data_IF_587319425386
#
_entry.id   IF_587319425386
#
_cell.length_a   1.000
_cell.length_b   1.000
_cell.length_c   1.000
_cell.angle_alpha   90.00
_cell.angle_beta   90.00
_cell.angle_gamma   90.00
#
_symmetry.space_group_name_H-M   'P 1'
#
loop_
_entity.id
_entity.type
_entity.pdbx_description
1 polymer ?
#
# COMPACT_ATOMS: atom_id res chain seq x y z
N UNK A 1 6.21 8.35 -10.31
CA UNK A 1 4.91 8.33 -10.53
C UNK A 1 4.10 7.13 -11.14
N UNK A 2 2.51 7.04 -11.05
CA UNK A 2 2.28 5.85 -11.20
C UNK A 2 1.03 6.03 -12.54
N UNK A 3 0.86 5.10 -13.16
CA UNK A 3 0.22 5.50 -14.11
C UNK A 3 -1.45 4.29 -14.15
N UNK A 4 -2.50 4.71 -13.99
CA UNK A 4 -3.95 4.67 -13.75
C UNK A 4 -4.56 4.57 -14.97
N UNK A 5 -4.42 4.60 -16.14
CA UNK A 5 -5.38 4.41 -17.45
C UNK A 5 -4.11 4.09 -18.53
N UNK A 6 -4.89 4.63 -20.06
CA UNK A 6 -4.43 4.34 -21.23
C UNK A 6 -3.35 5.51 -21.71
N UNK A 7 -3.72 6.30 -20.87
CA UNK A 7 -2.57 8.25 -21.36
C UNK A 7 -1.58 8.22 -20.58
N UNK A 8 -0.02 7.89 -20.36
CA UNK A 8 0.55 7.81 -19.40
C UNK A 8 0.80 9.44 -19.13
N UNK A 9 0.33 11.02 -20.31
CA UNK A 9 0.50 12.14 -19.51
C UNK A 9 -0.82 12.48 -18.63
N UNK A 10 -1.92 12.15 -19.07
CA UNK A 10 -3.14 12.27 -18.75
C UNK A 10 -3.46 11.68 -17.45
N UNK A 11 -3.15 10.29 -17.35
CA UNK A 11 -3.53 9.23 -16.34
C UNK A 11 -2.78 8.89 -15.38
N UNK A 12 -1.52 9.81 -15.47
CA UNK A 12 -0.76 9.49 -14.58
C UNK A 12 -0.53 10.52 -12.74
N UNK A 13 -0.35 9.88 -11.57
CA UNK A 13 -0.36 10.15 -10.40
C UNK A 13 0.89 10.80 -9.64
N UNK A 14 1.35 11.57 -9.27
CA UNK A 14 2.64 11.75 -8.25
C UNK A 14 2.74 10.73 -7.39
N UNK A 15 3.94 9.96 -6.90
CA UNK A 15 4.23 9.33 -5.83
C UNK A 15 5.25 10.83 -4.85
N UNK A 16 4.93 11.48 -4.39
CA UNK A 16 5.33 12.92 -3.49
C UNK A 16 6.59 12.25 -2.44
N UNK A 17 7.49 12.47 -2.77
CA UNK A 17 8.58 12.38 -1.96
C UNK A 17 9.34 12.65 -0.74
N UNK A 18 7.83 13.33 -0.05
CA UNK A 18 7.59 14.70 1.10
C UNK A 18 6.97 13.88 1.01
N UNK A 19 6.58 13.13 2.62
CA UNK A 19 5.11 12.38 3.74
C UNK A 19 4.19 13.78 3.58
N UNK A 20 4.84 14.90 3.46
CA UNK A 20 3.75 15.87 4.12
C UNK A 20 3.07 16.39 2.82
N UNK A 21 3.67 15.81 1.55
CA UNK A 21 2.80 16.35 0.37
C UNK A 21 2.11 15.14 -0.05
N UNK A 22 1.97 14.39 0.35
CA UNK A 22 1.55 13.03 0.25
C UNK A 22 0.51 13.69 0.80
N UNK A 23 -0.09 14.08 2.05
CA UNK A 23 -1.25 14.34 2.83
C UNK A 23 -2.05 15.35 1.81
N UNK A 24 -1.19 16.34 0.65
CA UNK A 24 -1.92 17.39 0.07
C UNK A 24 -2.61 16.18 -1.36
N UNK A 25 -2.83 14.97 -1.71
CA UNK A 25 -2.90 14.21 -3.02
C UNK A 25 -4.26 13.30 -2.09
N UNK A 26 -4.54 12.35 -3.03
CA UNK A 26 -5.23 11.29 -3.02
C UNK A 26 -4.55 9.83 -2.10
N UNK A 27 -3.14 10.28 -1.28
CA UNK A 27 -2.65 9.50 -1.25
C UNK A 27 -3.03 9.10 0.62
N UNK A 28 -3.93 8.76 0.93
CA UNK A 28 -4.72 8.44 2.50
C UNK A 28 -3.42 7.73 3.05
N UNK A 29 -2.72 8.28 4.46
CA UNK A 29 -2.16 7.71 5.44
C UNK A 29 -3.06 6.10 6.25
N UNK A 30 -2.33 5.59 6.28
CA UNK A 30 -2.30 4.03 6.74
C UNK A 30 -1.80 4.08 8.08
N UNK A 31 -1.01 2.91 8.56
CA UNK A 31 -0.61 2.62 10.12
C UNK A 31 1.34 2.75 9.50
N UNK A 32 1.34 2.79 10.80
CA UNK A 32 3.21 2.58 11.15
C UNK A 32 3.17 0.60 11.43
N UNK A 33 4.07 0.94 10.36
CA UNK A 33 4.66 -0.56 10.34
C UNK A 33 5.69 -0.66 11.06
N UNK A 34 6.37 -1.10 11.99
CA UNK A 34 7.89 -0.82 12.61
C UNK A 34 8.54 -2.16 11.36
N UNK A 35 9.36 -1.47 10.96
CA UNK A 35 10.62 -2.48 9.89
C UNK A 35 10.29 -2.48 9.18
N UNK A 36 8.85 -1.51 8.37
CA UNK A 36 8.87 -1.25 7.58
C UNK A 36 8.14 0.56 6.93
N UNK A 37 8.02 1.36 8.19
CA UNK A 37 7.39 2.35 7.71
C UNK A 37 6.09 2.99 8.14
N UNK A 38 6.28 4.10 7.61
CA UNK A 38 4.43 4.77 7.63
C UNK A 38 3.56 4.36 6.05
N UNK A 39 2.73 3.55 6.16
CA UNK A 39 1.99 3.11 4.78
C UNK A 39 1.27 4.06 4.17
N UNK A 40 0.89 4.17 3.04
CA UNK A 40 0.18 5.31 2.38
C UNK A 40 -0.85 4.82 1.21
N UNK A 41 -1.92 4.35 1.35
CA UNK A 41 -2.94 4.08 -0.27
C UNK A 41 -3.62 4.81 -0.56
N UNK A 42 -3.53 4.62 -1.85
CA UNK A 42 -4.36 5.71 -3.01
C UNK A 42 -5.77 5.49 -3.22
N UNK A 43 -6.10 6.74 -2.51
CA UNK A 43 -7.79 6.43 -2.47
C UNK A 43 -8.89 5.85 -1.68
N UNK A 44 -7.94 5.39 -0.64
CA UNK A 44 -8.59 4.26 0.34
C UNK A 44 -9.13 5.36 1.57
N UNK A 45 -10.64 4.37 1.62
CA UNK A 45 -12.11 4.68 2.61
C UNK A 45 -12.64 3.31 3.26
N UNK A 46 -13.29 3.86 3.83
CA UNK A 46 -14.11 2.72 4.54
C UNK A 46 -15.05 2.14 3.46
N UNK A 47 -15.70 3.28 2.79
CA UNK A 47 -16.39 3.14 2.06
C UNK A 47 -16.20 2.88 0.38
N UNK A 48 -15.00 2.20 0.22
CA UNK A 48 -14.22 1.78 -0.64
C UNK A 48 -14.84 0.66 -1.29
N UNK A 49 -14.81 0.63 -3.05
CA UNK A 49 -15.22 -0.49 -3.40
C UNK A 49 -13.97 -1.33 -3.96
N UNK A 50 -13.91 -2.54 -3.09
CA UNK A 50 -12.81 -3.60 -3.07
C UNK A 50 -12.29 -3.70 -4.60
N UNK A 51 -13.31 -3.89 -5.27
CA UNK A 51 -13.34 -4.20 -7.24
C UNK A 51 -12.42 -3.20 -7.43
N UNK A 52 -12.39 -2.06 -7.47
CA UNK A 52 -11.39 -0.97 -7.79
C UNK A 52 -10.54 -0.63 -6.99
N UNK A 53 -10.44 -1.46 -5.84
CA UNK A 53 -8.84 -1.02 -5.27
C UNK A 53 -7.19 -1.17 -5.94
N UNK A 54 -7.12 0.29 -5.63
CA UNK A 54 -5.41 0.26 -6.60
C UNK A 54 -4.53 0.06 -5.72
N UNK A 55 -3.82 -0.96 -6.22
CA UNK A 55 -2.52 -1.71 -5.71
C UNK A 55 -1.52 -1.45 -5.17
N UNK A 56 -1.43 0.09 -5.47
CA UNK A 56 -0.36 0.44 -4.68
C UNK A 56 -0.23 1.17 -3.78
N UNK A 57 1.13 1.01 -2.62
CA UNK A 57 1.07 1.58 -1.28
C UNK A 57 2.78 2.47 -1.63
N UNK A 58 2.31 3.69 -0.74
CA UNK A 58 3.91 4.16 -0.76
C UNK A 58 4.19 4.24 1.05
N UNK A 59 5.58 3.73 1.59
CA UNK A 59 6.00 3.79 2.78
C UNK A 59 6.80 4.69 2.51
N UNK A 60 6.36 5.63 4.20
CA UNK A 60 7.45 6.62 4.11
C UNK A 60 8.24 6.83 6.12
N UNK A 61 9.29 7.10 6.00
CA UNK A 61 10.22 7.06 7.28
C UNK A 61 10.75 8.25 7.26
N UNK A 62 10.82 9.02 8.23
CA UNK A 62 10.88 10.14 8.74
C UNK A 62 10.38 11.45 7.65
N UNK A 63 9.06 11.57 7.35
CA UNK A 63 8.89 12.10 6.38
C UNK A 63 9.35 12.03 4.96
N UNK A 64 10.26 10.51 4.68
CA UNK A 64 10.63 11.08 3.13
C UNK A 64 10.01 9.72 2.84
N UNK A 65 9.94 9.62 1.05
CA UNK A 65 9.43 8.09 0.74
C UNK A 65 10.85 7.30 0.90
N UNK A 66 10.83 6.03 1.31
CA UNK A 66 11.95 5.20 1.91
C UNK A 66 11.74 3.80 0.39
N UNK A 67 10.22 3.87 -0.17
CA UNK A 67 9.75 2.54 -0.53
C UNK A 67 8.29 2.86 -1.04
N UNK A 68 7.92 1.99 -2.38
CA UNK A 68 6.94 1.35 -2.27
C UNK A 68 6.71 0.02 -2.28
N UNK A 69 5.01 -0.16 -2.63
CA UNK A 69 4.77 -1.79 -3.05
C UNK A 69 3.62 -1.44 -3.71
N UNK A 70 3.00 -3.29 -3.63
CA UNK A 70 2.10 -3.61 -4.71
C UNK A 70 1.15 -4.41 -3.54
N UNK A 71 -0.38 -4.53 -3.46
CA UNK A 71 -1.01 -5.05 -3.15
C UNK A 71 -2.09 -5.42 -3.49
N UNK A 72 -2.39 -7.01 -3.95
CA UNK A 72 -2.86 -7.89 -4.95
C UNK A 72 -3.64 -9.10 -4.55
N UNK A 73 -5.22 -9.14 -4.72
CA UNK A 73 -5.96 -9.99 -4.52
C UNK A 73 -4.92 -11.40 -4.77
N UNK A 74 -5.36 -12.18 -3.43
CA UNK A 74 -5.03 -13.62 -3.48
C UNK A 74 -3.23 -13.85 -2.53
N UNK A 75 -3.43 -14.96 -2.76
CA UNK A 75 -1.96 -15.36 -2.48
C UNK A 75 -1.13 -16.57 -3.13
N UNK A 76 0.26 -15.71 -3.30
CA UNK A 76 1.16 -16.24 -4.59
C UNK A 76 1.98 -17.13 -3.53
N UNK A 77 1.77 -18.41 -4.00
CA UNK A 77 2.59 -19.63 -3.70
C UNK A 77 3.91 -19.69 -4.02
N UNK A 78 4.58 -20.75 -3.75
CA UNK A 78 5.63 -20.46 -3.23
C UNK A 78 6.83 -19.50 -4.32
N UNK A 79 6.45 -18.08 -3.58
CA UNK A 79 7.45 -16.86 -3.73
C UNK A 79 7.95 -16.58 -2.44
N UNK A 80 9.21 -16.39 -2.48
CA UNK A 80 9.62 -15.90 -0.65
C UNK A 80 9.95 -13.64 -1.07
N UNK A 81 9.33 -13.33 -2.24
CA UNK A 81 9.56 -11.79 -2.88
C UNK A 81 8.68 -11.15 -2.57
N UNK A 82 7.28 -11.89 -1.82
CA UNK A 82 6.22 -11.66 -1.32
C UNK A 82 5.44 -11.84 -0.09
N UNK A 83 5.14 -10.78 0.56
CA UNK A 83 4.07 -10.95 1.96
C UNK A 83 2.80 -11.94 1.82
N UNK A 84 2.18 -12.74 3.04
CA UNK A 84 0.81 -13.13 2.77
C UNK A 84 0.27 -12.69 3.95
N UNK A 85 0.09 -11.48 4.30
CA UNK A 85 -0.36 -11.19 5.51
C UNK A 85 -1.63 -11.56 6.24
N UNK A 86 -1.81 -12.27 7.10
CA UNK A 86 -3.33 -12.64 8.02
C UNK A 86 -3.95 -11.60 7.83
N UNK A 87 -5.46 -11.62 7.65
CA UNK A 87 -6.57 -10.50 8.04
C UNK A 87 -6.29 -9.96 8.42
N UNK A 88 -5.89 -10.82 10.46
CA UNK A 88 -6.30 -9.97 11.48
C UNK A 88 -4.79 -8.64 11.15
N UNK A 89 -3.79 -8.92 10.64
CA UNK A 89 -3.00 -7.70 10.38
C UNK A 89 -3.14 -6.52 9.31
N UNK A 90 -4.31 -6.47 8.94
CA UNK A 90 -4.60 -5.42 7.83
C UNK A 90 -4.29 -3.94 8.21
N UNK A 91 -5.07 -4.21 9.52
CA UNK A 91 -5.17 -3.03 10.71
C UNK A 91 -3.72 -2.58 10.85
N UNK A 92 -2.53 -3.35 10.71
CA UNK A 92 -1.41 -2.77 10.85
C UNK A 92 -1.01 -2.25 9.82
N UNK A 93 -0.99 -1.87 8.89
CA UNK A 93 -0.72 -1.15 7.30
C UNK A 93 -1.51 -0.06 6.74
N UNK A 94 -3.13 -1.23 6.75
CA UNK A 94 -3.95 -0.28 6.08
C UNK A 94 -5.17 0.24 7.03
N UNK A 95 -5.16 1.62 7.07
CA UNK A 95 -6.14 2.32 7.72
C UNK A 95 -6.81 3.54 7.14
N UNK A 96 -8.29 3.79 6.71
CA UNK A 96 -9.29 3.12 7.51
C UNK A 96 -8.79 1.24 6.36
N UNK A 97 -9.27 0.18 7.23
CA UNK A 97 -9.80 -0.95 6.31
C UNK A 97 -10.62 -1.00 5.65
N UNK A 98 -11.53 -1.11 4.57
CA UNK A 98 -12.76 -1.37 4.18
C UNK A 98 -13.49 -2.20 4.15
N UNK A 99 -14.37 -1.92 4.70
CA UNK A 99 -16.10 -2.52 4.76
C UNK A 99 -15.55 -3.70 4.01
N UNK A 100 -15.61 -4.12 2.86
CA UNK A 100 -15.51 -5.00 2.08
C UNK A 100 -14.67 -5.89 1.82
N UNK A 101 -13.58 -5.56 2.93
CA UNK A 101 -12.21 -6.19 2.35
C UNK A 101 -12.18 -7.05 2.50
N UNK A 102 -12.70 -7.74 4.23
CA UNK A 102 -12.58 -8.94 4.84
C UNK A 102 -13.21 -10.25 3.70
N UNK A 103 -14.46 -9.64 3.31
CA UNK A 103 -15.53 -10.51 2.19
C UNK A 103 -14.01 -10.82 0.63
N UNK A 104 -13.66 -9.98 0.67
CA UNK A 104 -12.99 -9.72 -0.51
C UNK A 104 -11.40 -10.48 -0.66
N UNK A 105 -10.75 -10.57 0.65
CA UNK A 105 -10.36 -11.35 1.07
C UNK A 105 -10.24 -13.06 1.47
N UNK A 106 -11.94 -12.79 1.60
CA UNK A 106 -11.86 -14.64 1.43
C UNK A 106 -12.47 -14.97 0.36
N UNK A 107 -12.69 -14.31 -0.32
CA UNK A 107 -13.20 -14.59 -1.90
C UNK A 107 -11.91 -14.93 -2.99
N UNK A 108 -11.06 -13.73 -2.75
CA UNK A 108 -10.22 -13.77 -3.40
C UNK A 108 -8.80 -15.32 -2.93
N UNK A 109 -9.13 -15.68 -1.81
CA UNK A 109 -8.12 -16.60 -1.18
C UNK A 109 -7.00 -15.45 -0.39
N UNK A 110 -7.24 -14.18 0.14
CA UNK A 110 -6.36 -13.60 0.84
C UNK A 110 -5.72 -12.51 0.29
N UNK A 111 -4.57 -12.05 0.96
CA UNK A 111 -4.35 -10.66 0.14
C UNK A 111 -2.57 -10.79 -0.29
N UNK A 112 -2.19 -10.27 -1.19
CA UNK A 112 -0.67 -10.72 -0.86
C UNK A 112 0.23 -9.18 -1.36
N UNK A 113 1.27 -8.91 -0.50
CA UNK A 113 1.78 -7.22 -0.24
C UNK A 113 3.22 -8.14 -1.55
N UNK A 114 3.99 -6.94 -2.07
CA UNK A 114 5.30 -7.31 -2.30
C UNK A 114 5.67 -5.49 -2.06
N UNK A 115 6.98 -5.02 -1.56
CA UNK A 115 7.72 -4.27 -1.04
C UNK A 115 8.75 -3.83 -2.00
N UNK A 116 9.35 -3.30 -2.25
CA UNK A 116 10.55 -2.36 -3.01
C UNK A 116 10.96 -1.19 -2.23
N UNK A 117 12.09 -1.48 -1.61
CA UNK A 117 12.77 -0.47 -0.62
C UNK A 117 13.71 -0.06 -1.51
N UNK A 118 14.04 1.54 -1.39
CA UNK A 118 14.95 2.52 -1.56
C UNK A 118 16.39 2.57 -0.59
N UNK A 119 16.30 1.33 0.22
CA UNK A 119 17.18 1.42 1.35
C UNK A 119 18.08 0.03 1.68
N UNK A 120 19.01 -0.04 1.78
CA UNK A 120 19.91 -1.53 1.90
C UNK A 120 19.48 -2.07 2.91
N UNK A 121 18.68 -1.82 4.20
CA UNK A 121 18.71 -2.54 5.56
C UNK A 121 16.99 -1.80 5.54
N UNK A 122 16.15 -2.39 5.13
CA UNK A 122 14.48 -2.25 5.27
C UNK A 122 14.06 -2.35 6.97
N UNK A 123 14.71 -3.22 7.31
CA UNK A 123 14.49 -3.35 8.70
C UNK A 123 14.22 -2.82 9.55
N UNK A 124 15.35 -1.26 9.26
CA UNK A 124 15.65 -0.71 10.10
C UNK A 124 14.50 0.66 10.21
N UNK A 125 13.74 0.63 9.48
CA UNK A 125 12.58 1.72 8.96
C UNK A 125 11.57 1.45 10.65
N UNK A 126 11.38 2.39 11.00
CA UNK A 126 10.27 3.19 12.44
C UNK A 126 9.28 3.42 11.51
N UNK A 127 8.94 4.82 11.81
CA UNK A 127 8.31 6.05 11.68
C UNK A 127 8.94 6.91 11.82
#
# INVERSE_FOLDING_TARGET
>A
WLQNGPDPIQDSFSSPMNQTDANKTKWVQGACFPSMGVHYWYDNRLDTDCSHFFPAFLMYNQGKLTGFGWATAGKFEHTKRAEYPPLAALTSFLVPVPTCMPDFFHETSGFTTMHVYFNAAPWNLLC
#
